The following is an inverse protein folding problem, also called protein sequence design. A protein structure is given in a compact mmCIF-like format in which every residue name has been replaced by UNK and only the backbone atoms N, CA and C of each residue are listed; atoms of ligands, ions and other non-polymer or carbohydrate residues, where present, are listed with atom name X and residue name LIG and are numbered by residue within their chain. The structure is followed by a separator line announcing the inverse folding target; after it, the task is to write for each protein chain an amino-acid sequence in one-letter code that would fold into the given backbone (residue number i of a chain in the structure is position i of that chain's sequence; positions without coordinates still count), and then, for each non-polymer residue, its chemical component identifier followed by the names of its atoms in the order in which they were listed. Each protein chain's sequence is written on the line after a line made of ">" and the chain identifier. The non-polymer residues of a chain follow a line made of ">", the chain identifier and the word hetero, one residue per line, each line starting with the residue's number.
data_IF_538667423822
#
_entry.id   IF_538667423822
#
_cell.length_a   1.000
_cell.length_b   1.000
_cell.length_c   1.000
_cell.angle_alpha   90.00
_cell.angle_beta   90.00
_cell.angle_gamma   90.00
#
_symmetry.space_group_name_H-M   'P 1'
#
loop_
_entity.id
_entity.type
_entity.pdbx_description
1 polymer ?
#
# COMPACT_ATOMS: atom_id res chain seq x y z
N UNK A 1 19.73 -45.05 -76.21
CA UNK A 1 18.67 -45.12 -75.71
C UNK A 1 18.01 -43.71 -74.89
N UNK A 2 17.33 -43.37 -75.28
CA UNK A 2 16.37 -41.71 -74.92
C UNK A 2 16.40 -42.32 -73.60
N UNK A 3 16.60 -41.23 -72.81
CA UNK A 3 16.57 -41.37 -71.40
C UNK A 3 15.20 -40.36 -71.22
N UNK A 4 13.95 -41.19 -70.81
CA UNK A 4 12.73 -40.37 -70.29
C UNK A 4 13.08 -39.92 -68.88
N UNK A 5 13.31 -38.69 -68.85
CA UNK A 5 12.97 -37.82 -67.30
C UNK A 5 11.64 -37.36 -67.16
N UNK A 6 11.31 -38.31 -66.19
CA UNK A 6 10.24 -37.95 -65.54
C UNK A 6 10.15 -36.48 -64.73
N UNK A 7 9.41 -35.55 -65.34
CA UNK A 7 8.71 -34.57 -64.42
C UNK A 7 7.92 -34.90 -63.63
N UNK A 8 8.24 -34.50 -62.49
CA UNK A 8 7.29 -34.91 -61.35
C UNK A 8 6.34 -33.23 -60.95
N UNK A 9 5.35 -32.91 -61.29
CA UNK A 9 4.46 -31.84 -61.35
C UNK A 9 3.49 -32.14 -59.83
N UNK A 10 3.59 -31.42 -59.05
CA UNK A 10 3.05 -31.14 -58.15
C UNK A 10 2.42 -29.69 -58.03
N UNK A 11 0.44 -30.50 -58.14
CA UNK A 11 -0.35 -29.40 -58.68
C UNK A 11 -1.11 -29.27 -57.13
N UNK A 12 -1.15 -28.17 -56.87
CA UNK A 12 -1.79 -27.52 -55.34
C UNK A 12 -2.92 -26.63 -55.60
N UNK A 13 -4.34 -26.96 -54.52
CA UNK A 13 -5.20 -25.65 -54.92
C UNK A 13 -4.50 -24.24 -54.24
N UNK A 14 -4.82 -23.12 -54.69
CA UNK A 14 -4.66 -21.94 -54.18
C UNK A 14 -5.95 -21.40 -53.36
N UNK A 15 -5.79 -21.18 -52.10
CA UNK A 15 -7.05 -20.42 -50.92
C UNK A 15 -6.41 -19.18 -50.66
N UNK A 16 -7.16 -18.53 -49.87
CA UNK A 16 -6.80 -17.07 -48.84
C UNK A 16 -7.54 -17.33 -47.64
N UNK A 17 -6.65 -17.00 -46.89
CA UNK A 17 -6.34 -16.84 -45.55
C UNK A 17 -6.50 -15.74 -44.49
N UNK A 18 -7.75 -15.21 -43.99
CA UNK A 18 -7.66 -13.40 -43.45
C UNK A 18 -6.88 -13.96 -41.87
N UNK A 19 -6.01 -12.70 -41.47
CA UNK A 19 -5.19 -12.66 -40.46
C UNK A 19 -6.08 -11.25 -39.70
N UNK A 20 -5.19 -11.24 -38.49
CA UNK A 20 -5.04 -9.75 -37.80
C UNK A 20 -4.04 -9.45 -38.00
N UNK A 21 -3.54 -8.55 -37.97
CA UNK A 21 -2.12 -7.40 -38.46
C UNK A 21 -1.81 -7.23 -36.52
N UNK A 22 -0.91 -8.02 -36.21
CA UNK A 22 -0.45 -7.90 -34.57
C UNK A 22 0.58 -6.40 -34.71
N UNK A 23 0.41 -5.83 -33.94
CA UNK A 23 1.16 -4.70 -33.94
C UNK A 23 2.61 -4.83 -32.46
N UNK A 24 3.41 -4.94 -32.94
CA UNK A 24 5.00 -5.11 -31.85
C UNK A 24 5.54 -3.86 -31.76
N UNK A 25 6.09 -3.19 -30.54
CA UNK A 25 6.50 -2.42 -30.23
C UNK A 25 7.96 -2.44 -29.66
N UNK A 26 9.12 -2.19 -30.26
CA UNK A 26 10.38 -2.18 -30.04
C UNK A 26 11.11 -1.46 -29.31
N UNK A 27 11.96 -1.26 -28.36
CA UNK A 27 12.85 -0.33 -28.25
C UNK A 27 11.87 -0.06 -26.51
N UNK A 28 12.55 1.40 -26.04
CA UNK A 28 11.51 1.93 -24.64
C UNK A 28 11.14 3.27 -25.06
N UNK A 29 9.98 3.43 -24.82
CA UNK A 29 9.69 5.15 -24.28
C UNK A 29 10.27 5.83 -23.09
N UNK A 30 10.67 7.19 -23.95
CA UNK A 30 11.19 7.91 -23.15
C UNK A 30 10.29 7.81 -21.73
N UNK A 31 11.80 8.45 -20.38
CA UNK A 31 11.57 8.47 -19.20
C UNK A 31 10.24 8.88 -18.87
N UNK A 32 9.02 8.28 -17.80
CA UNK A 32 7.99 8.74 -17.62
C UNK A 32 7.06 8.71 -18.81
N UNK A 33 7.14 7.77 -19.65
CA UNK A 33 5.91 7.81 -20.71
C UNK A 33 5.59 6.09 -21.02
N UNK A 34 4.55 5.66 -21.89
CA UNK A 34 4.19 4.65 -21.93
C UNK A 34 3.52 4.31 -23.42
N UNK A 35 3.54 3.40 -24.05
CA UNK A 35 2.42 2.85 -24.74
C UNK A 35 1.20 2.58 -24.10
N UNK A 36 0.42 3.63 -24.75
CA UNK A 36 -1.30 3.58 -24.47
C UNK A 36 -2.50 2.36 -24.91
N UNK A 37 -1.64 2.53 -25.98
CA UNK A 37 -2.96 2.03 -27.50
C UNK A 37 -1.78 2.23 -28.28
N UNK A 38 -2.20 0.98 -28.94
CA UNK A 38 -1.56 0.26 -30.88
C UNK A 38 -3.04 0.23 -31.89
N UNK A 39 -2.67 0.63 -32.71
CA UNK A 39 -3.72 0.80 -34.07
C UNK A 39 -2.92 0.35 -35.39
N UNK A 40 -3.76 -0.37 -36.25
CA UNK A 40 -3.48 -0.32 -37.75
C UNK A 40 -4.52 -0.49 -38.91
N UNK A 41 -4.28 0.28 -39.61
CA UNK A 41 -5.03 0.23 -40.84
C UNK A 41 -4.40 -0.98 -42.05
N UNK A 42 -4.55 -1.42 -43.05
CA UNK A 42 -5.79 -2.26 -42.43
C UNK A 42 -5.49 -2.53 -41.29
N UNK A 43 -7.30 -3.70 -40.31
CA UNK A 43 -6.41 -4.17 -39.48
C UNK A 43 -6.49 -5.83 -39.44
N UNK A 44 -6.90 -5.96 -40.55
CA UNK A 44 -7.19 -7.19 -40.92
C UNK A 44 -6.65 -7.32 -42.22
N UNK A 45 -5.66 -8.59 -42.94
CA UNK A 45 -4.95 -8.76 -44.41
C UNK A 45 -5.35 -10.11 -44.74
N UNK A 46 -5.13 -10.11 -46.06
CA UNK A 46 -5.34 -11.38 -46.56
C UNK A 46 -4.31 -11.93 -47.39
N UNK A 47 -4.11 -13.44 -47.12
CA UNK A 47 -2.86 -13.66 -47.05
C UNK A 47 -3.46 -15.14 -48.65
N UNK A 48 -3.10 -14.76 -49.43
CA UNK A 48 -3.57 -16.06 -51.13
C UNK A 48 -2.16 -16.73 -51.20
N UNK A 49 -2.84 -17.77 -51.16
CA UNK A 49 -1.53 -18.92 -51.76
C UNK A 49 -1.85 -20.62 -51.78
N UNK A 50 -0.59 -21.40 -52.11
CA UNK A 50 -1.28 -23.17 -52.23
C UNK A 50 -1.42 -23.10 -50.36
N UNK A 51 -2.49 -24.15 -50.65
CA UNK A 51 -3.26 -24.21 -48.74
C UNK A 51 -2.05 -24.62 -47.84
N UNK A 52 -1.02 -25.75 -48.19
CA UNK A 52 0.08 -26.13 -47.32
C UNK A 52 1.19 -25.17 -46.95
N UNK A 53 1.18 -23.71 -47.78
CA UNK A 53 1.85 -22.69 -47.26
C UNK A 53 1.48 -21.53 -46.68
N UNK A 54 -0.06 -21.45 -46.68
CA UNK A 54 -1.35 -20.80 -45.95
C UNK A 54 -1.32 -21.59 -44.15
N UNK A 55 -1.06 -23.15 -44.11
CA UNK A 55 -1.35 -23.26 -43.15
C UNK A 55 -0.37 -23.06 -42.45
N UNK A 56 1.01 -22.68 -42.63
CA UNK A 56 2.31 -22.85 -42.14
C UNK A 56 1.94 -21.30 -41.39
N UNK A 57 1.58 -20.13 -42.39
CA UNK A 57 1.35 -18.98 -41.76
C UNK A 57 0.43 -18.75 -40.56
N UNK A 58 0.69 -18.71 -39.12
CA UNK A 58 0.29 -18.70 -38.26
C UNK A 58 0.08 -16.90 -37.82
N UNK A 59 0.59 -15.93 -37.58
CA UNK A 59 0.37 -14.58 -37.66
C UNK A 59 0.98 -13.65 -38.74
N UNK A 60 0.36 -12.55 -38.57
CA UNK A 60 1.37 -11.08 -39.91
C UNK A 60 1.32 -10.14 -38.65
N UNK A 61 2.56 -9.38 -38.91
CA UNK A 61 2.81 -8.67 -37.64
C UNK A 61 3.60 -7.34 -38.18
N UNK A 62 3.87 -6.62 -37.77
CA UNK A 62 4.30 -5.42 -37.83
C UNK A 62 5.13 -5.13 -36.67
N UNK A 63 6.33 -4.30 -37.12
CA UNK A 63 7.16 -3.87 -35.72
C UNK A 63 7.57 -2.39 -35.80
N UNK A 64 6.98 -1.78 -34.71
CA UNK A 64 7.66 0.13 -34.15
C UNK A 64 8.22 0.28 -33.30
N UNK A 65 9.45 1.03 -33.74
CA UNK A 65 10.62 1.99 -32.80
C UNK A 65 9.63 2.67 -32.12
N UNK A 66 9.70 2.58 -31.01
CA UNK A 66 9.43 3.22 -29.89
C UNK A 66 10.84 4.30 -29.02
N UNK A 67 11.68 3.67 -29.40
CA UNK A 67 12.81 4.52 -28.81
C UNK A 67 12.76 5.61 -28.28
N UNK A 68 12.91 6.24 -26.89
CA UNK A 68 12.69 7.44 -26.88
C UNK A 68 11.37 8.43 -26.78
N UNK A 69 10.75 7.91 -27.32
CA UNK A 69 9.17 8.63 -27.70
C UNK A 69 8.49 9.10 -26.25
N UNK A 70 7.85 10.12 -27.03
CA UNK A 70 7.51 11.04 -25.62
C UNK A 70 6.35 11.80 -26.20
N UNK A 71 5.83 11.46 -28.00
CA UNK A 71 4.49 11.54 -28.52
C UNK A 71 3.64 10.87 -29.25
N UNK A 72 2.55 10.60 -29.88
CA UNK A 72 2.37 9.62 -30.91
C UNK A 72 3.42 9.72 -32.09
N UNK A 73 3.61 8.40 -32.18
CA UNK A 73 4.00 8.09 -33.23
C UNK A 73 3.03 7.39 -34.54
N UNK A 74 2.87 8.07 -35.47
CA UNK A 74 2.32 7.54 -36.92
C UNK A 74 3.21 7.40 -38.02
N UNK A 75 3.39 5.72 -38.37
CA UNK A 75 4.16 5.11 -39.29
C UNK A 75 3.61 4.84 -40.30
N UNK A 76 4.18 4.19 -41.55
CA UNK A 76 3.71 3.04 -42.29
C UNK A 76 4.98 2.12 -42.57
N UNK A 77 4.53 0.60 -41.93
CA UNK A 77 5.49 -0.66 -41.86
C UNK A 77 5.31 -1.58 -42.59
N UNK A 78 6.05 -2.46 -43.12
CA UNK A 78 5.84 -4.01 -43.85
C UNK A 78 5.44 -5.04 -43.12
N UNK A 79 4.64 -5.80 -43.61
CA UNK A 79 3.78 -6.53 -43.16
C UNK A 79 4.63 -7.52 -43.18
N UNK A 80 4.96 -8.32 -41.89
CA UNK A 80 5.75 -9.61 -41.86
C UNK A 80 4.63 -10.89 -41.80
N UNK A 81 4.71 -12.06 -42.22
CA UNK A 81 4.07 -13.34 -42.44
C UNK A 81 5.05 -14.16 -41.00
N UNK A 82 4.35 -14.39 -39.71
CA UNK A 82 5.02 -15.54 -39.06
C UNK A 82 4.23 -16.98 -39.07
N UNK A 83 5.97 -18.21 -38.60
CA UNK A 83 5.04 -19.26 -38.69
C UNK A 83 4.78 -19.23 -36.60
N UNK A 84 4.08 -20.72 -36.81
CA UNK A 84 3.79 -20.70 -35.59
C UNK A 84 5.23 -20.48 -34.03
N UNK A 85 6.81 -20.44 -34.75
CA UNK A 85 7.63 -20.58 -33.58
C UNK A 85 7.91 -18.88 -33.98
N UNK A 86 7.37 -18.06 -34.32
CA UNK A 86 7.47 -16.74 -34.62
C UNK A 86 8.46 -16.08 -35.87
N UNK A 87 8.77 -17.49 -35.99
CA UNK A 87 10.08 -17.09 -37.44
C UNK A 87 9.29 -16.44 -38.59
N UNK A 88 10.04 -15.52 -39.43
CA UNK A 88 9.42 -15.00 -40.56
C UNK A 88 9.59 -15.51 -41.96
N UNK A 89 8.23 -15.67 -42.48
CA UNK A 89 8.23 -16.63 -43.84
C UNK A 89 8.18 -15.69 -45.33
N UNK A 90 9.28 -16.28 -45.54
CA UNK A 90 9.45 -15.43 -47.04
C UNK A 90 9.51 -15.90 -48.00
N UNK A 91 8.18 -16.45 -48.35
CA UNK A 91 7.93 -17.36 -49.79
C UNK A 91 6.94 -16.66 -51.01
N UNK A 92 7.88 -16.20 -52.35
CA UNK A 92 6.92 -15.94 -53.47
C UNK A 92 5.68 -15.85 -53.95
N UNK A 93 5.36 -17.28 -53.49
CA UNK A 93 4.52 -18.39 -54.01
C UNK A 93 3.26 -18.00 -52.94
N UNK A 94 3.15 -16.65 -51.65
CA UNK A 94 2.19 -16.13 -50.42
C UNK A 94 2.25 -15.17 -50.98
N UNK A 95 0.98 -14.19 -51.29
CA UNK A 95 0.81 -13.19 -51.45
C UNK A 95 -0.09 -12.12 -50.32
N UNK A 96 0.40 -10.86 -50.39
CA UNK A 96 -0.27 -10.35 -49.28
C UNK A 96 -1.48 -9.01 -49.86
N UNK A 97 -2.43 -8.85 -50.02
CA UNK A 97 -3.18 -8.09 -50.18
C UNK A 97 -2.92 -6.54 -50.02
N UNK A 98 -2.34 -6.67 -48.87
CA UNK A 98 -1.55 -5.30 -48.67
C UNK A 98 0.09 -5.57 -48.10
N UNK A 99 0.91 -4.99 -48.52
CA UNK A 99 2.20 -5.68 -47.97
C UNK A 99 2.86 -4.10 -47.02
N UNK A 100 1.79 -3.09 -46.50
CA UNK A 100 2.41 -1.99 -45.64
C UNK A 100 1.06 -2.24 -45.17
N UNK A 101 1.52 -1.81 -43.80
CA UNK A 101 0.25 -0.77 -42.77
C UNK A 101 0.27 0.09 -42.39
N UNK A 102 -0.76 1.49 -42.13
CA UNK A 102 -0.18 2.47 -41.16
C UNK A 102 -0.68 2.11 -39.96
N UNK A 103 0.63 2.30 -39.29
CA UNK A 103 0.56 1.93 -37.36
C UNK A 103 0.15 3.59 -37.00
N UNK A 104 -0.65 3.45 -35.98
CA UNK A 104 -0.67 5.05 -34.82
C UNK A 104 -0.29 3.95 -33.60
N UNK A 105 0.51 4.41 -32.84
CA UNK A 105 1.02 3.87 -31.62
C UNK A 105 0.99 5.69 -30.74
N UNK A 106 -0.21 4.81 -29.79
CA UNK A 106 -0.61 6.37 -28.25
C UNK A 106 0.81 6.01 -27.65
N UNK A 107 0.93 7.50 -27.27
CA UNK A 107 2.14 7.84 -26.33
C UNK A 107 1.69 8.27 -25.08
N UNK A 108 1.59 8.08 -23.99
CA UNK A 108 1.01 8.78 -22.45
C UNK A 108 1.89 8.84 -21.90
N UNK A 109 1.78 10.21 -21.06
CA UNK A 109 2.90 10.18 -19.60
C UNK A 109 2.45 9.24 -19.13
N UNK A 110 3.09 8.98 -17.96
CA UNK A 110 2.95 8.25 -16.56
C UNK A 110 3.34 9.14 -15.32
N UNK A 111 2.70 8.40 -14.37
CA UNK A 111 3.00 9.54 -13.01
C UNK A 111 2.61 8.36 -11.98
N UNK A 112 3.83 8.19 -10.92
CA UNK A 112 3.47 7.15 -9.92
C UNK A 112 2.97 8.04 -8.61
N UNK A 113 1.99 7.55 -8.26
CA UNK A 113 1.26 7.73 -7.39
C UNK A 113 1.46 6.92 -5.69
N UNK A 114 1.51 7.54 -4.74
CA UNK A 114 0.98 6.39 -3.48
C UNK A 114 -0.01 6.13 -3.28
N UNK A 115 -0.06 5.22 -2.77
CA UNK A 115 -1.22 4.28 -1.85
C UNK A 115 -1.42 4.60 -0.65
N UNK A 116 -2.77 5.17 0.34
CA UNK A 116 -2.88 5.02 1.44
C UNK A 116 -3.99 4.21 1.63
N UNK A 117 -4.04 3.89 3.05
CA UNK A 117 -5.22 2.85 3.80
C UNK A 117 -5.47 3.47 4.92
N UNK A 118 -6.36 3.52 5.84
CA UNK A 118 -6.24 3.30 6.72
C UNK A 118 -7.58 2.23 7.20
N UNK A 119 -7.43 2.06 8.66
CA UNK A 119 -8.39 1.28 9.44
C UNK A 119 -9.68 1.90 10.22
N UNK A 120 -10.87 1.08 9.96
CA UNK A 120 -12.08 1.61 11.27
C UNK A 120 -12.55 0.58 11.54
N UNK A 121 -13.03 1.14 13.13
CA UNK A 121 -13.60 -0.02 14.01
C UNK A 121 -12.27 0.00 14.79
N UNK A 122 -12.93 -1.03 15.97
CA UNK A 122 -11.80 -1.66 17.11
C UNK A 122 -12.05 -3.65 17.09
N UNK A 123 -11.16 -3.64 17.25
CA UNK A 123 -10.97 -5.38 18.02
C UNK A 123 -11.80 -5.69 18.56
N UNK A 124 -12.28 -7.29 18.92
CA UNK A 124 -12.75 -7.77 19.91
C UNK A 124 -12.04 -7.40 21.59
N UNK A 125 -12.22 -7.06 22.03
CA UNK A 125 -11.87 -7.34 23.89
C UNK A 125 -10.42 -8.64 23.85
N UNK A 126 -9.26 -7.67 24.53
CA UNK A 126 -8.10 -7.92 24.50
C UNK A 126 -7.41 -8.41 23.52
N UNK A 127 -8.16 -7.59 22.19
CA UNK A 127 -7.05 -7.57 21.14
C UNK A 127 -6.70 -5.93 20.39
N UNK A 128 -5.57 -5.78 19.49
CA UNK A 128 -5.07 -4.95 19.27
C UNK A 128 -4.61 -5.08 17.99
N UNK A 129 -4.95 -3.96 17.01
CA UNK A 129 -4.26 -3.56 15.15
C UNK A 129 -2.87 -3.47 15.83
N UNK A 130 -1.33 -4.71 15.23
CA UNK A 130 -0.38 -4.07 15.19
C UNK A 130 0.02 -3.36 14.24
N UNK A 131 -0.43 -3.64 12.69
CA UNK A 131 -0.18 -3.14 11.72
C UNK A 131 -1.29 -3.14 10.76
N UNK A 132 -1.12 -2.53 8.95
CA UNK A 132 -1.83 -2.38 8.26
C UNK A 132 -1.12 -2.54 7.02
N UNK A 133 -0.92 -3.44 6.35
CA UNK A 133 0.78 -3.79 5.36
C UNK A 133 -0.58 -3.81 4.20
N UNK A 134 0.30 -3.24 3.22
CA UNK A 134 -0.40 -3.10 1.96
C UNK A 134 0.61 -3.90 1.11
N UNK A 135 0.09 -4.74 0.13
CA UNK A 135 1.13 -5.41 -1.13
C UNK A 135 2.03 -4.43 -1.56
N UNK A 136 1.50 -3.21 -1.94
CA UNK A 136 2.24 -1.95 -2.53
C UNK A 136 1.94 -0.76 -2.21
N UNK A 137 3.27 0.06 -2.35
CA UNK A 137 2.68 1.49 -1.41
C UNK A 137 2.79 2.70 -2.63
N UNK A 138 2.76 1.98 -4.11
CA UNK A 138 2.48 3.10 -5.00
C UNK A 138 2.27 1.93 -6.22
N UNK A 139 1.42 3.11 -7.27
CA UNK A 139 1.13 2.64 -8.24
C UNK A 139 1.31 3.25 -9.62
N UNK A 140 1.84 3.10 -10.66
CA UNK A 140 2.37 3.79 -12.11
C UNK A 140 0.97 3.70 -12.72
N UNK A 141 0.34 5.36 -12.73
CA UNK A 141 -0.73 5.37 -13.88
C UNK A 141 -0.25 5.95 -14.80
N UNK A 142 -1.51 5.97 -16.05
CA UNK A 142 -1.55 6.54 -17.08
C UNK A 142 -2.43 7.27 -17.32
N UNK A 143 -2.52 8.81 -18.20
CA UNK A 143 -3.90 9.77 -18.47
C UNK A 143 -3.90 10.73 -19.40
N UNK A 144 -4.76 11.67 -19.40
CA UNK A 144 -4.68 12.42 -19.91
C UNK A 144 -3.78 13.59 -18.83
N UNK A 145 -3.15 14.60 -18.95
CA UNK A 145 -2.44 15.56 -18.25
C UNK A 145 -3.40 16.15 -16.71
N UNK A 146 -4.47 16.50 -17.40
CA UNK A 146 -5.49 16.98 -16.60
C UNK A 146 -5.79 16.06 -15.33
N UNK A 147 -6.17 14.47 -15.95
CA UNK A 147 -6.59 13.68 -14.90
C UNK A 147 -5.22 13.21 -14.08
N UNK A 148 -4.24 12.99 -14.50
CA UNK A 148 -2.91 12.59 -13.80
C UNK A 148 -2.32 14.00 -12.69
N UNK A 149 -3.23 15.09 -13.33
CA UNK A 149 -2.76 16.36 -12.43
C UNK A 149 -3.88 16.52 -11.13
N UNK A 150 -4.50 15.51 -10.89
CA UNK A 150 -5.53 15.20 -9.71
C UNK A 150 -5.69 14.51 -8.94
N UNK A 151 -4.75 13.46 -9.49
CA UNK A 151 -4.33 12.01 -8.92
C UNK A 151 -3.03 12.04 -8.18
N UNK A 152 -2.88 12.84 -7.00
CA UNK A 152 -1.58 12.62 -6.23
C UNK A 152 -1.42 11.08 -5.35
N UNK A 153 -2.59 10.65 -4.67
CA UNK A 153 -2.51 10.18 -4.10
C UNK A 153 -3.73 8.73 -3.82
N UNK A 154 -3.76 7.46 -4.04
CA UNK A 154 -4.69 6.89 -4.29
C UNK A 154 -5.54 6.45 -2.99
N UNK A 155 -6.41 7.02 -1.96
CA UNK A 155 -6.74 6.70 -0.59
C UNK A 155 -7.94 5.52 -0.50
N UNK A 156 -7.65 4.24 0.06
CA UNK A 156 -8.40 3.47 0.28
C UNK A 156 -9.49 4.09 1.43
N UNK A 157 -10.71 4.45 1.29
CA UNK A 157 -11.51 4.74 2.74
C UNK A 157 -11.48 3.87 3.85
N UNK A 158 -11.34 4.30 4.91
CA UNK A 158 -11.24 3.50 6.31
C UNK A 158 -12.51 2.81 6.45
N UNK A 159 -13.83 2.89 6.01
CA UNK A 159 -14.66 2.25 5.92
C UNK A 159 -15.06 1.13 5.73
N UNK A 160 -13.94 0.97 3.99
CA UNK A 160 -13.64 -0.75 3.35
C UNK A 160 -12.62 -1.48 4.04
N UNK A 161 -12.37 -0.97 5.22
CA UNK A 161 -11.45 -1.74 6.29
C UNK A 161 -11.78 -1.86 7.98
N UNK A 162 -12.80 -2.80 7.43
CA UNK A 162 -13.50 -2.66 9.10
C UNK A 162 -12.31 -3.69 9.98
N UNK A 163 -12.18 -3.65 11.10
CA UNK A 163 -11.70 -4.08 12.50
C UNK A 163 -12.34 -4.63 13.51
N UNK A 164 -13.90 -4.10 12.91
CA UNK A 164 -15.00 -4.23 14.03
C UNK A 164 -14.43 -5.75 14.55
N UNK A 165 -14.28 -6.35 16.32
CA UNK A 165 -14.82 -7.74 16.13
C UNK A 165 -13.74 -8.67 15.66
N UNK A 166 -12.64 -7.73 15.42
CA UNK A 166 -11.65 -9.07 14.86
C UNK A 166 -10.79 -9.20 15.93
N UNK A 167 -10.34 -10.43 16.11
CA UNK A 167 -9.49 -11.39 16.54
C UNK A 167 -8.66 -12.10 16.18
N UNK A 168 -8.09 -12.01 14.80
CA UNK A 168 -7.21 -13.06 14.05
C UNK A 168 -6.75 -11.78 12.82
N UNK A 169 -5.85 -11.96 12.15
CA UNK A 169 -5.29 -11.03 10.71
C UNK A 169 -6.40 -10.92 9.81
N UNK A 170 -6.74 -10.03 8.66
CA UNK A 170 -8.23 -10.16 8.01
C UNK A 170 -7.51 -9.35 6.84
N UNK A 171 -7.10 -9.89 5.42
CA UNK A 171 -7.28 -9.64 4.25
C UNK A 171 -8.06 -8.82 3.68
N UNK A 172 -8.07 -7.99 2.77
CA UNK A 172 -8.85 -6.99 2.38
C UNK A 172 -8.25 -7.00 0.80
N UNK A 173 -9.30 -6.98 -0.17
CA UNK A 173 -8.52 -6.93 -1.56
C UNK A 173 -9.41 -5.88 -2.58
N UNK A 174 -8.47 -5.21 -2.89
CA UNK A 174 -9.43 -3.95 -3.47
C UNK A 174 -8.79 -3.71 -5.00
N UNK A 175 -9.34 -3.36 -5.99
CA UNK A 175 -9.58 -2.90 -7.44
C UNK A 175 -9.02 -1.16 -7.28
N UNK A 176 -7.95 -0.76 -7.66
CA UNK A 176 -7.19 0.46 -7.21
C UNK A 176 -8.33 1.50 -8.74
N UNK A 177 -8.76 0.52 -9.32
CA UNK A 177 -9.16 1.39 -10.75
C UNK A 177 -10.49 2.10 -10.20
N UNK A 178 -11.30 1.50 -8.62
CA UNK A 178 -12.52 1.84 -8.16
C UNK A 178 -12.29 3.26 -7.55
N UNK A 179 -10.99 3.94 -7.20
CA UNK A 179 -10.06 4.64 -6.34
C UNK A 179 -10.18 5.94 -7.21
N UNK A 180 -9.85 6.05 -8.56
CA UNK A 180 -9.18 6.95 -9.54
C UNK A 180 -10.17 7.21 -10.37
N UNK A 181 -10.32 8.51 -10.81
CA UNK A 181 -11.42 9.21 -11.98
C UNK A 181 -11.16 8.21 -13.48
N UNK A 182 -12.21 7.90 -13.62
CA UNK A 182 -12.42 7.26 -15.39
C UNK A 182 -11.57 7.99 -15.96
N UNK A 183 -10.91 7.37 -16.70
CA UNK A 183 -9.54 7.55 -18.04
C UNK A 183 -8.34 7.47 -17.86
N UNK A 184 -8.41 7.34 -16.27
CA UNK A 184 -6.77 7.00 -15.49
C UNK A 184 -6.84 5.79 -16.09
N UNK A 185 -5.40 4.95 -16.41
CA UNK A 185 -5.30 3.64 -16.74
C UNK A 185 -3.97 3.02 -15.85
N UNK A 186 -3.96 1.98 -15.13
CA UNK A 186 -2.38 1.61 -14.72
C UNK A 186 -1.89 0.97 -15.64
N UNK A 187 -0.55 1.22 -15.29
CA UNK A 187 0.92 0.56 -16.00
C UNK A 187 1.26 -0.66 -15.12
N UNK A 188 0.80 -0.57 -14.02
CA UNK A 188 1.74 -1.67 -12.85
C UNK A 188 0.18 -2.21 -12.79
N UNK A 189 0.41 -3.15 -12.04
CA UNK A 189 -1.16 -3.88 -11.58
C UNK A 189 -1.93 -3.24 -10.34
N UNK A 190 -3.41 -3.44 -10.88
CA UNK A 190 -4.33 -2.25 -10.51
C UNK A 190 -4.64 -2.92 -9.17
N UNK A 191 -4.38 -4.36 -8.91
CA UNK A 191 -4.61 -4.96 -7.57
C UNK A 191 -3.99 -4.71 -6.14
N UNK A 192 -4.50 -4.53 -5.83
CA UNK A 192 -4.47 -3.98 -3.97
C UNK A 192 -4.91 -5.06 -2.89
N UNK A 193 -4.00 -5.62 -1.90
CA UNK A 193 -4.32 -6.30 -0.92
C UNK A 193 -3.81 -5.71 0.37
N UNK A 194 -4.55 -5.40 1.17
CA UNK A 194 -4.29 -4.53 2.36
C UNK A 194 -5.02 -5.68 3.49
N UNK A 195 -3.69 -6.14 4.45
CA UNK A 195 -3.36 -6.78 5.38
C UNK A 195 -3.63 -6.34 6.89
N UNK A 196 -4.51 -6.17 7.57
CA UNK A 196 -4.96 -5.59 9.03
C UNK A 196 -4.27 -7.13 9.77
N UNK A 197 -3.24 -6.49 10.80
CA UNK A 197 -2.34 -7.12 11.50
C UNK A 197 -2.88 -7.17 13.15
N UNK A 198 -3.37 -8.19 13.44
CA UNK A 198 -4.02 -8.18 14.88
C UNK A 198 -3.55 -9.35 16.05
N UNK A 199 -3.26 -8.58 17.06
CA UNK A 199 -2.93 -9.55 17.79
C UNK A 199 -3.59 -9.16 19.63
N UNK A 200 -3.52 -10.54 20.13
CA UNK A 200 -3.97 -10.16 21.88
C UNK A 200 -2.76 -9.38 22.40
N UNK A 201 -3.63 -7.77 23.52
CA UNK A 201 -3.11 -6.97 24.21
C UNK A 201 -1.92 -8.28 25.02
N UNK A 202 -0.57 -7.22 25.26
CA UNK A 202 0.05 -8.06 25.88
C UNK A 202 -0.33 -7.00 27.38
N UNK A 203 0.46 -7.48 28.36
CA UNK A 203 0.14 -6.71 29.91
C UNK A 203 1.35 -6.96 30.35
N UNK A 204 1.98 -6.06 31.56
CA UNK A 204 3.52 -5.44 32.15
C UNK A 204 2.94 -5.19 33.57
N UNK A 205 3.63 -5.43 34.36
CA UNK A 205 3.48 -4.85 35.64
C UNK A 205 4.59 -3.69 36.14
N UNK A 206 4.57 -2.35 36.07
CA UNK A 206 5.23 -1.50 36.27
C UNK A 206 5.01 -0.90 37.82
N UNK A 207 6.52 -0.82 38.22
CA UNK A 207 6.41 -0.64 40.03
C UNK A 207 6.64 1.19 40.06
N UNK A 208 6.15 2.21 41.17
CA UNK A 208 6.77 3.29 40.86
C UNK A 208 7.05 3.09 42.33
N UNK A 209 8.37 3.46 43.21
CA UNK A 209 8.80 4.04 44.42
C UNK A 209 8.30 5.67 44.75
N UNK A 210 7.88 5.47 46.36
CA UNK A 210 7.05 6.77 46.60
C UNK A 210 7.50 8.03 45.92
N UNK A 211 8.84 7.99 45.88
CA UNK A 211 9.81 9.13 45.62
C UNK A 211 9.61 9.40 44.01
N UNK A 212 8.48 8.60 42.94
CA UNK A 212 8.47 9.05 41.24
C UNK A 212 6.99 9.53 41.69
N UNK A 213 6.26 9.39 42.93
CA UNK A 213 4.94 10.40 42.79
C UNK A 213 4.69 11.25 43.37
N UNK A 214 4.27 12.27 42.31
CA UNK A 214 4.16 13.74 42.05
C UNK A 214 3.06 13.97 43.28
N UNK A 215 3.40 14.65 44.17
CA UNK A 215 2.33 15.55 45.01
C UNK A 215 1.70 17.04 44.33
N UNK A 216 1.01 17.00 44.24
CA UNK A 216 0.08 17.96 43.28
C UNK A 216 -0.79 19.19 44.69
N UNK A 217 -0.68 20.27 44.66
CA UNK A 217 -2.39 21.05 45.41
C UNK A 217 -1.92 20.72 46.88
N UNK A 218 -0.83 20.47 47.48
CA UNK A 218 -0.66 20.56 48.55
C UNK A 218 -1.47 21.92 49.76
N UNK A 219 -2.27 21.99 50.67
CA UNK A 219 -2.31 23.24 51.43
C UNK A 219 -1.24 23.60 52.26
N UNK A 220 -1.23 25.27 52.29
CA UNK A 220 -0.54 25.83 53.04
C UNK A 220 -0.02 25.53 54.29
N UNK A 221 0.23 25.25 55.10
CA UNK A 221 0.46 24.71 56.60
C UNK A 221 0.61 23.25 56.67
N UNK A 222 0.23 22.25 55.73
CA UNK A 222 0.45 20.90 55.77
C UNK A 222 1.84 20.20 54.76
N UNK A 223 2.24 18.98 55.64
CA UNK A 223 3.15 18.15 54.64
C UNK A 223 2.78 16.90 54.19
N UNK A 224 2.80 16.72 53.29
CA UNK A 224 1.90 15.19 52.47
C UNK A 224 3.13 14.65 51.95
N UNK A 225 3.11 13.04 52.23
CA UNK A 225 4.18 12.06 51.90
C UNK A 225 3.41 10.45 51.64
N UNK A 226 3.90 9.92 50.58
CA UNK A 226 3.08 8.76 50.06
C UNK A 226 4.38 7.63 50.79
N UNK A 227 3.64 6.79 51.78
CA UNK A 227 4.18 5.92 52.33
C UNK A 227 4.96 5.25 51.46
N UNK A 228 4.19 4.10 50.48
CA UNK A 228 4.54 2.84 50.00
C UNK A 228 4.62 3.41 48.30
N UNK A 229 5.22 2.98 47.76
CA UNK A 229 5.07 2.66 46.19
C UNK A 229 4.21 1.79 45.65
N UNK A 230 3.62 2.25 44.73
CA UNK A 230 3.12 1.36 43.68
C UNK A 230 3.02 0.42 42.74
N UNK A 231 2.26 -0.60 42.69
CA UNK A 231 2.49 -1.75 41.25
C UNK A 231 0.78 -1.81 40.48
N UNK A 232 0.97 -1.48 39.20
CA UNK A 232 0.17 -1.96 38.38
C UNK A 232 0.28 -2.30 37.31
N UNK A 233 -0.36 -3.01 36.38
CA UNK A 233 -0.78 -3.47 35.21
C UNK A 233 -0.74 -2.60 34.17
N UNK A 234 -0.27 -2.69 33.11
CA UNK A 234 -0.53 -1.69 31.31
C UNK A 234 -0.95 -2.72 31.11
N UNK A 235 -1.58 -2.30 29.70
CA UNK A 235 -1.70 -3.22 28.20
C UNK A 235 -1.13 -2.41 26.78
N UNK A 236 -0.92 -3.18 26.29
CA UNK A 236 -0.81 -2.27 25.16
C UNK A 236 -0.32 -3.52 24.48
N UNK A 237 0.71 -3.32 23.12
CA UNK A 237 1.05 -3.76 22.50
C UNK A 237 2.22 -4.70 22.65
N UNK A 238 2.89 -5.39 22.56
CA UNK A 238 3.62 -6.51 23.24
C UNK A 238 5.18 -5.35 22.63
N UNK A 239 5.70 -5.48 21.56
CA UNK A 239 6.62 -4.21 21.24
C UNK A 239 6.69 -3.27 21.56
N UNK A 240 5.49 -2.21 22.08
CA UNK A 240 5.82 -1.36 22.97
C UNK A 240 6.06 -1.49 24.25
N UNK A 241 4.73 -2.17 24.62
CA UNK A 241 5.39 -2.67 26.34
C UNK A 241 6.75 -3.54 27.04
N UNK A 242 7.64 -3.85 26.06
CA UNK A 242 8.93 -4.30 26.46
C UNK A 242 9.85 -3.37 26.54
N UNK A 243 9.84 -1.97 25.35
CA UNK A 243 10.20 -0.97 25.82
C UNK A 243 10.28 0.07 27.00
N UNK A 244 8.90 0.02 27.56
CA UNK A 244 8.73 0.57 28.92
C UNK A 244 9.18 0.44 29.61
N UNK A 245 9.79 1.10 30.52
CA UNK A 245 10.10 1.30 31.86
C UNK A 245 9.33 2.19 32.64
N UNK A 246 9.55 2.02 34.38
CA UNK A 246 8.92 2.45 34.96
C UNK A 246 9.71 4.25 35.05
N UNK A 247 10.69 5.24 34.52
CA UNK A 247 11.00 6.23 34.13
C UNK A 247 10.05 6.87 33.19
N UNK A 248 9.30 5.89 32.16
CA UNK A 248 8.95 6.31 31.07
C UNK A 248 7.34 6.85 31.53
N UNK A 249 6.67 6.35 32.81
CA UNK A 249 5.74 6.88 33.46
C UNK A 249 5.40 8.13 34.44
N UNK A 250 4.68 9.00 34.32
CA UNK A 250 5.05 10.13 35.43
C UNK A 250 3.34 9.58 35.73
N UNK A 251 3.84 9.73 37.12
CA UNK A 251 2.77 9.28 38.03
C UNK A 251 1.96 10.63 38.92
N UNK A 252 1.17 11.22 39.25
CA UNK A 252 0.77 11.93 40.24
C UNK A 252 -0.42 12.28 41.11
N UNK A 253 -0.52 12.69 42.32
CA UNK A 253 -1.64 12.64 43.05
C UNK A 253 -2.57 14.33 43.02
N UNK A 254 -3.46 14.33 43.03
CA UNK A 254 -4.04 15.98 43.50
C UNK A 254 -4.76 15.74 44.77
N UNK A 255 -4.10 16.46 45.96
CA UNK A 255 -4.05 16.74 47.58
C UNK A 255 -5.23 18.01 47.43
N UNK A 256 -5.48 18.62 46.75
CA UNK A 256 -6.72 19.72 46.75
C UNK A 256 -7.59 19.24 47.48
N UNK A 257 -8.09 20.42 48.99
CA UNK A 257 -9.07 20.04 49.67
C UNK A 257 -8.81 19.16 50.77
N UNK A 258 -7.68 18.14 51.00
CA UNK A 258 -7.35 17.23 51.54
C UNK A 258 -6.98 17.91 52.84
N UNK A 259 -7.39 17.79 54.17
CA UNK A 259 -6.62 18.22 55.38
C UNK A 259 -5.55 16.82 56.21
N UNK A 260 -5.71 17.41 56.98
CA UNK A 260 -4.32 16.23 57.77
C UNK A 260 -5.19 14.56 58.33
N UNK A 261 -4.36 13.61 57.88
CA UNK A 261 -4.95 11.96 58.33
C UNK A 261 -4.26 11.78 56.81
N UNK A 262 -5.23 10.26 57.07
CA UNK A 262 -4.38 9.70 56.01
C UNK A 262 -5.67 9.59 54.74
N UNK A 263 -5.28 9.63 53.73
CA UNK A 263 -6.29 9.54 52.35
C UNK A 263 -5.98 8.53 51.76
N UNK A 264 -7.17 7.41 50.95
CA UNK A 264 -6.61 7.00 49.59
C UNK A 264 -6.69 7.71 48.12
N UNK A 265 -6.49 8.36 47.44
CA UNK A 265 -6.22 8.96 46.46
C UNK A 265 -5.71 8.01 45.20
N UNK A 266 -6.82 8.59 43.66
CA UNK A 266 -6.47 7.79 42.37
C UNK A 266 -5.12 8.62 42.48
N UNK A 267 -4.23 7.83 41.39
CA UNK A 267 -2.90 8.33 41.00
C UNK A 267 -3.40 8.24 39.40
N UNK A 268 -3.29 9.70 38.81
CA UNK A 268 -3.11 10.38 37.46
C UNK A 268 -1.71 9.96 37.20
N UNK A 269 -1.94 8.45 36.41
CA UNK A 269 -1.04 7.87 34.99
C UNK A 269 -0.80 9.13 33.96
N UNK A 270 0.30 9.20 33.27
CA UNK A 270 0.71 9.70 32.06
C UNK A 270 1.86 8.50 31.51
N UNK A 271 0.96 8.08 30.67
CA UNK A 271 1.74 6.48 29.57
C UNK A 271 2.33 6.71 28.57
N UNK A 272 2.99 6.63 27.77
CA UNK A 272 3.40 6.05 26.11
C UNK A 272 1.98 6.29 25.44
N UNK A 273 2.14 6.42 24.33
CA UNK A 273 1.18 6.37 23.09
C UNK A 273 0.88 4.40 23.34
N UNK A 274 -0.26 4.14 22.86
CA UNK A 274 -0.51 2.90 22.78
C UNK A 274 -0.67 1.76 23.89
N UNK A 275 -0.37 2.40 25.14
CA UNK A 275 -0.11 1.97 26.64
C UNK A 275 -2.00 2.49 27.21
N UNK A 276 -2.42 1.43 27.98
CA UNK A 276 -3.33 1.96 28.85
C UNK A 276 -3.34 1.42 30.08
N UNK A 277 -3.41 1.61 30.72
CA UNK A 277 -3.47 0.79 32.42
C UNK A 277 -4.76 0.03 33.02
N UNK A 278 -4.41 -0.88 33.21
CA UNK A 278 -5.80 -2.26 33.32
C UNK A 278 -6.37 -1.74 34.80
N UNK A 279 -7.71 -1.13 35.36
CA UNK A 279 -8.33 -0.49 36.20
C UNK A 279 -7.71 0.67 37.14
N UNK A 280 -8.13 1.15 38.00
CA UNK A 280 -7.83 1.96 39.11
C UNK A 280 -6.52 2.07 39.69
N UNK A 281 -5.78 3.00 39.59
CA UNK A 281 -4.48 3.06 40.58
C UNK A 281 -4.76 3.74 41.71
N UNK A 282 -4.63 3.58 42.84
CA UNK A 282 -5.27 4.01 44.27
C UNK A 282 -3.29 4.26 44.78
N UNK A 283 -3.10 5.33 45.68
CA UNK A 283 -2.10 5.23 46.86
C UNK A 283 -2.54 5.67 47.80
N UNK A 284 -2.66 5.31 49.38
CA UNK A 284 -2.24 5.95 50.48
C UNK A 284 -1.48 6.69 51.20
N UNK A 285 -1.81 8.51 50.92
CA UNK A 285 -1.12 9.45 51.21
C UNK A 285 -1.50 10.07 53.36
N UNK A 286 -0.43 9.93 53.89
CA UNK A 286 -0.80 10.70 54.81
C UNK A 286 0.19 12.52 54.89
N UNK A 287 -0.76 12.92 55.69
CA UNK A 287 -0.89 14.60 55.37
C UNK A 287 -0.93 14.84 56.87
N UNK A 288 0.01 15.71 57.34
CA UNK A 288 0.44 16.28 58.77
C UNK A 288 0.50 17.72 58.97
N UNK A 289 -0.18 18.16 59.71
CA UNK A 289 0.38 20.10 59.81
C UNK A 289 1.50 20.49 60.04
N UNK A 290 1.53 21.33 59.73
CA UNK A 290 3.09 21.73 60.13
C UNK A 290 2.95 22.50 61.27
N UNK A 291 3.83 22.10 62.84
CA UNK A 291 3.46 22.57 63.97
C UNK A 291 4.75 23.61 63.36
N UNK A 292 4.03 25.18 64.15
CA UNK A 292 4.84 26.43 64.04
C UNK A 292 5.46 26.30 65.66
N UNK A 293 7.16 26.06 65.25
CA UNK A 293 7.17 26.29 66.67
C UNK A 293 7.06 27.58 66.95
N UNK A 294 6.27 28.02 68.34
CA UNK A 294 6.42 29.22 68.85
C UNK A 294 7.33 29.58 69.85
N UNK A 295 8.80 30.27 69.24
CA UNK A 295 9.80 30.92 69.88
C UNK A 295 8.95 31.63 71.11
N UNK A 296 9.29 30.98 72.18
CA UNK A 296 8.46 31.90 73.66
C UNK A 296 9.96 32.64 74.06
N UNK A 297 10.00 33.73 73.72
CA UNK A 297 11.16 34.93 74.18
C UNK A 297 11.08 34.77 75.72
N UNK A 298 11.50 34.41 75.96
CA UNK A 298 12.16 34.49 77.72
C UNK A 298 12.68 35.91 78.28
N UNK A 299 11.74 36.84 78.10
CA UNK A 299 12.04 37.86 78.60
C UNK A 299 12.62 38.06 80.05
N UNK A 300 13.80 38.26 80.33
CA UNK A 300 14.36 37.97 81.72
C UNK A 300 14.69 39.81 81.93
N UNK A 301 13.87 39.71 83.22
CA UNK A 301 13.80 41.15 83.67
C UNK A 301 14.96 40.88 84.76
#
# INVERSE_FOLDING_TARGET
>A
VPRTSALKLSIENRDTKTLSLDVNTTGSTASGYTVASTSSSPTYIKVTGPTSLLESVAALSVNVDVSGAKEDISTSADVKMLDEDGNEIVNDALELSCTKADINVDIARMKTVSITAKTSGTPSDGYIITDTILSQASAVITGSDDLLGKVDTITIPSQNINADGLSADKTYTFRLSDYVPSGIKFVSDSSLTVTVKIAQKATKQISLSASEITLNNIQTGFNAQVMQGITFTVTGNDNVLSAVSASDVKAGIDLKNLGAGTHNVTVALSLPDGITVVGNVTVNVTITAIQQETTTESTKA
#
